data_IF_215222053156
#
_entry.id   IF_215222053156
#
_cell.length_a   1.000
_cell.length_b   1.000
_cell.length_c   1.000
_cell.angle_alpha   90.00
_cell.angle_beta   90.00
_cell.angle_gamma   90.00
#
_symmetry.space_group_name_H-M   'P 1'
#
loop_
_entity.id
_entity.type
_entity.pdbx_description
1 polymer ?
#
# COMPACT_ATOMS: atom_id res chain seq x y z
N UNK A 1 11.14 15.27 -5.55
CA UNK A 1 9.63 14.23 -5.60
C UNK A 1 8.96 13.92 -4.50
N UNK A 2 9.91 13.87 -3.28
CA UNK A 2 9.07 13.41 -1.96
C UNK A 2 10.50 14.13 -0.92
N UNK A 3 9.99 14.76 -0.57
CA UNK A 3 10.28 15.96 0.86
C UNK A 3 9.80 15.63 2.03
N UNK A 4 10.91 15.32 2.90
CA UNK A 4 10.83 15.33 4.33
C UNK A 4 9.61 14.33 4.88
N UNK A 5 9.88 13.16 4.42
CA UNK A 5 9.60 11.81 4.37
C UNK A 5 9.53 10.94 5.62
N UNK A 6 8.98 11.06 6.94
CA UNK A 6 9.63 10.74 8.41
C UNK A 6 8.32 9.69 8.56
N UNK A 7 9.14 8.54 8.58
CA UNK A 7 8.00 7.17 9.31
C UNK A 7 8.50 6.42 9.72
N UNK A 8 7.88 5.93 11.01
CA UNK A 8 7.62 4.68 11.38
C UNK A 8 7.18 3.41 10.94
N UNK A 9 7.49 2.82 10.68
CA UNK A 9 6.76 1.15 10.49
C UNK A 9 6.66 0.45 12.10
N UNK A 10 5.68 -0.58 12.01
CA UNK A 10 5.72 -1.27 13.32
C UNK A 10 5.79 -2.76 13.13
N UNK A 11 6.09 -3.19 13.81
CA UNK A 11 6.11 -4.84 13.08
C UNK A 11 4.74 -5.80 13.08
N UNK A 12 4.84 -6.75 12.26
CA UNK A 12 3.90 -7.42 11.40
C UNK A 12 2.88 -6.01 10.60
N UNK A 13 3.34 -4.86 10.27
CA UNK A 13 2.34 -4.13 9.98
C UNK A 13 2.01 -4.09 8.07
N UNK A 14 0.61 -4.12 8.12
CA UNK A 14 0.48 -3.62 6.25
C UNK A 14 0.43 -2.06 6.04
N UNK A 15 1.43 -1.70 5.65
CA UNK A 15 1.22 -0.23 5.79
C UNK A 15 0.87 0.09 4.35
N UNK A 16 0.07 0.96 4.06
CA UNK A 16 -0.63 1.11 2.23
C UNK A 16 -0.41 2.92 1.90
N UNK A 17 0.28 2.81 1.67
CA UNK A 17 0.61 4.54 0.93
C UNK A 17 -0.11 4.74 -0.57
N UNK A 18 -1.26 5.68 -0.28
CA UNK A 18 -1.73 6.02 -1.47
C UNK A 18 -2.39 7.42 -1.35
N UNK A 19 -2.56 7.87 -2.54
CA UNK A 19 -2.58 9.48 -3.41
C UNK A 19 -2.63 9.52 -5.02
N UNK A 20 -2.91 10.68 -5.12
CA UNK A 20 -2.82 10.98 -6.40
C UNK A 20 -2.02 10.32 -7.60
N UNK A 21 -1.92 10.25 -8.86
CA UNK A 21 -1.05 9.55 -9.58
C UNK A 21 0.44 10.57 -9.55
N UNK A 22 1.61 10.44 -9.56
CA UNK A 22 2.38 11.07 -9.67
C UNK A 22 3.01 11.76 -8.31
N UNK A 23 2.38 11.38 -7.52
CA UNK A 23 2.54 11.75 -5.66
C UNK A 23 4.18 11.35 -5.23
N UNK A 24 4.71 10.47 -6.08
CA UNK A 24 5.72 9.42 -5.46
C UNK A 24 5.68 8.60 -4.75
N UNK A 25 4.58 7.72 -4.45
CA UNK A 25 4.56 6.47 -3.85
C UNK A 25 5.33 5.31 -4.72
N UNK A 26 5.43 5.28 -5.82
CA UNK A 26 6.55 4.32 -6.95
C UNK A 26 7.61 4.28 -6.96
N UNK A 27 8.42 5.69 -6.37
CA UNK A 27 9.53 5.87 -6.19
C UNK A 27 9.82 5.85 -5.27
N UNK A 28 9.25 6.12 -4.02
CA UNK A 28 9.40 5.97 -2.52
C UNK A 28 9.70 4.36 -2.01
N UNK A 29 9.03 3.33 -2.80
CA UNK A 29 8.65 2.08 -2.81
C UNK A 29 10.16 1.41 -3.55
N UNK A 30 10.66 2.16 -4.35
CA UNK A 30 12.26 1.65 -4.92
C UNK A 30 12.94 2.15 -4.27
N UNK A 31 12.88 3.28 -3.60
CA UNK A 31 13.78 3.92 -2.91
C UNK A 31 14.31 2.62 -1.86
N UNK A 32 13.00 2.31 -1.15
CA UNK A 32 13.20 1.52 0.08
C UNK A 32 14.20 0.00 -0.43
N UNK A 33 13.56 -0.23 -1.97
CA UNK A 33 14.02 -1.62 -2.35
C UNK A 33 15.35 -1.05 -2.60
N UNK A 34 16.33 -0.32 -3.14
CA UNK A 34 17.19 0.48 -3.07
C UNK A 34 17.54 0.32 -5.13
N UNK A 35 16.51 0.51 -5.73
CA UNK A 35 16.55 0.55 -7.41
C UNK A 35 16.61 2.03 -7.37
N UNK A 36 16.25 2.95 -6.20
CA UNK A 36 16.46 4.62 -6.84
C UNK A 36 17.56 4.83 -5.57
N UNK A 37 17.94 6.03 -6.08
CA UNK A 37 19.11 6.41 -4.99
C UNK A 37 18.23 7.60 -3.92
N UNK A 38 18.87 7.65 -2.46
CA UNK A 38 18.20 8.74 -2.19
C UNK A 38 19.09 10.23 -1.96
N UNK A 39 18.70 11.45 -2.15
CA UNK A 39 19.63 12.24 -2.47
C UNK A 39 19.81 12.52 -1.12
N UNK A 40 19.00 12.88 0.48
CA UNK A 40 18.91 13.17 2.06
C UNK A 40 18.32 12.07 2.62
N UNK A 41 18.06 12.20 3.75
CA UNK A 41 18.00 10.95 4.86
C UNK A 41 18.71 9.88 5.26
N UNK A 42 17.48 8.88 5.77
CA UNK A 42 18.25 7.39 6.00
C UNK A 42 17.04 6.37 5.92
N UNK A 43 16.84 5.21 5.97
CA UNK A 43 16.30 4.31 5.67
C UNK A 43 16.90 3.20 6.74
N UNK A 44 16.07 2.74 7.74
CA UNK A 44 16.09 1.87 8.55
C UNK A 44 15.65 0.99 8.28
N UNK A 45 15.66 -0.48 8.42
CA UNK A 45 15.23 -1.95 8.39
C UNK A 45 15.69 -2.77 9.66
N UNK A 46 14.72 -2.73 10.55
CA UNK A 46 15.20 -2.95 12.06
C UNK A 46 16.30 -1.63 12.68
N UNK A 47 17.66 -2.31 12.89
CA UNK A 47 18.88 -1.70 13.41
C UNK A 47 19.62 -1.36 12.26
N UNK A 48 19.06 -1.49 11.26
CA UNK A 48 20.55 -1.43 10.47
C UNK A 48 19.82 -0.38 9.29
N UNK A 49 21.19 0.63 8.98
CA UNK A 49 20.89 1.94 7.96
C UNK A 49 21.20 0.63 6.64
N UNK A 50 19.82 0.58 5.58
CA UNK A 50 19.93 0.33 4.47
C UNK A 50 20.46 1.14 3.15
N UNK A 51 20.80 2.45 3.15
CA UNK A 51 21.27 3.37 2.13
C UNK A 51 21.83 3.04 0.95
N UNK A 52 22.95 2.14 1.33
CA UNK A 52 24.07 1.91 1.05
C UNK A 52 24.07 0.35 0.27
N UNK A 53 23.22 -0.54 1.13
CA UNK A 53 23.20 -1.70 0.84
C UNK A 53 22.49 -1.88 -0.71
N UNK A 54 23.19 -2.93 -1.30
CA UNK A 54 22.61 -3.43 -2.64
C UNK A 54 21.21 -4.15 -2.89
N UNK A 55 20.40 -3.76 -3.57
CA UNK A 55 19.08 -4.58 -3.36
C UNK A 55 18.58 -5.55 -2.63
N UNK A 56 19.48 -6.60 -3.30
CA UNK A 56 20.07 -8.02 -3.19
C UNK A 56 20.58 -8.22 -1.27
N UNK A 57 20.43 -7.16 -0.64
CA UNK A 57 20.83 -7.51 0.39
C UNK A 57 20.18 -6.82 1.30
N UNK A 58 18.97 -5.99 1.12
CA UNK A 58 17.81 -5.13 1.69
C UNK A 58 17.08 -6.42 2.28
N UNK A 59 17.09 -7.67 2.14
CA UNK A 59 15.86 -8.37 3.08
C UNK A 59 14.32 -7.62 2.02
N UNK A 60 14.29 -7.17 1.30
CA UNK A 60 12.81 -6.91 0.47
C UNK A 60 12.80 -7.66 -0.95
N UNK A 61 11.56 -7.95 -0.66
CA UNK A 61 10.88 -8.47 -2.42
C UNK A 61 9.82 -7.56 -2.69
N UNK A 62 9.84 -7.25 -4.11
CA UNK A 62 9.32 -6.49 -4.62
C UNK A 62 8.17 -6.85 -5.80
N UNK A 63 6.95 -6.87 -5.81
CA UNK A 63 6.26 -7.43 -6.14
C UNK A 63 5.47 -6.06 -7.80
N UNK A 64 5.92 -5.87 -8.95
CA UNK A 64 5.67 -5.25 -9.61
C UNK A 64 4.60 -5.03 -10.07
N UNK A 65 3.92 -4.15 -10.79
CA UNK A 65 2.32 -3.63 -11.74
C UNK A 65 2.10 -4.84 -12.32
N UNK A 66 3.26 -4.85 -13.27
CA UNK A 66 3.39 -5.71 -14.11
C UNK A 66 3.77 -6.96 -14.35
N UNK A 67 4.08 -7.44 -13.20
CA UNK A 67 4.01 -8.45 -12.55
C UNK A 67 5.56 -9.16 -12.94
N UNK A 68 6.14 -8.51 -13.49
CA UNK A 68 7.46 -8.91 -14.33
C UNK A 68 7.92 -10.37 -14.08
N UNK A 69 7.32 -11.18 -14.79
CA UNK A 69 7.44 -12.38 -14.29
C UNK A 69 8.52 -12.90 -15.86
N UNK A 70 9.43 -14.05 -15.58
CA UNK A 70 10.02 -14.71 -16.67
C UNK A 70 9.78 -15.26 -17.93
N UNK A 71 9.05 -14.45 -19.07
CA UNK A 71 8.02 -15.67 -20.29
C UNK A 71 8.65 -16.64 -20.65
N UNK A 72 9.59 -16.70 -20.62
CA UNK A 72 10.82 -18.25 -20.83
C UNK A 72 10.10 -19.13 -19.74
N UNK A 73 10.03 -18.93 -18.89
CA UNK A 73 10.53 -19.80 -17.72
C UNK A 73 8.92 -20.50 -17.14
N UNK A 74 8.40 -21.44 -16.88
CA UNK A 74 7.56 -21.66 -16.23
C UNK A 74 7.31 -21.43 -14.77
N UNK A 75 6.60 -21.72 -14.28
CA UNK A 75 5.84 -21.03 -12.89
C UNK A 75 6.87 -21.56 -11.64
N UNK A 76 7.61 -22.58 -11.80
CA UNK A 76 8.55 -23.27 -10.84
C UNK A 76 9.60 -22.97 -11.23
N UNK A 77 10.30 -22.13 -11.98
CA UNK A 77 11.13 -22.01 -12.40
C UNK A 77 11.57 -20.23 -12.05
N UNK A 78 10.20 -19.34 -12.25
CA UNK A 78 10.30 -18.05 -12.17
C UNK A 78 9.94 -17.77 -10.26
N UNK A 79 9.71 -18.84 -9.48
CA UNK A 79 9.74 -18.96 -7.95
C UNK A 79 10.87 -19.13 -7.59
N UNK A 80 11.40 -20.20 -8.20
CA UNK A 80 13.28 -20.65 -7.31
C UNK A 80 13.72 -19.63 -8.36
N UNK A 81 14.23 -19.18 -8.99
CA UNK A 81 14.77 -18.13 -9.71
C UNK A 81 15.90 -17.47 -8.34
N UNK A 82 15.17 -16.48 -7.51
CA UNK A 82 15.91 -15.81 -6.79
C UNK A 82 16.93 -16.79 -6.03
N UNK A 83 16.65 -18.38 -5.62
CA UNK A 83 16.88 -19.23 -4.82
C UNK A 83 18.40 -19.47 -5.59
N UNK A 84 18.30 -19.96 -6.58
CA UNK A 84 19.32 -20.44 -7.77
C UNK A 84 20.16 -19.77 -7.31
N UNK A 85 19.77 -18.20 -7.98
CA UNK A 85 21.36 -16.80 -7.68
C UNK A 85 21.94 -17.12 -6.27
N UNK A 86 20.92 -17.46 -5.18
CA UNK A 86 21.76 -17.28 -3.80
C UNK A 86 22.53 -18.85 -3.89
N UNK A 87 23.11 -19.58 -4.84
CA UNK A 87 23.09 -20.96 -4.72
C UNK A 87 22.46 -22.01 -4.01
N UNK A 88 21.31 -22.19 -3.15
CA UNK A 88 20.91 -23.04 -2.39
C UNK A 88 20.80 -24.24 -3.12
N UNK A 89 20.56 -25.20 -1.80
CA UNK A 89 20.62 -26.63 -2.10
C UNK A 89 19.25 -26.80 -3.38
N UNK A 90 19.23 -28.22 -3.85
CA UNK A 90 17.48 -28.12 -4.75
C UNK A 90 16.50 -28.85 -3.98
N UNK A 91 16.94 -29.55 -2.69
CA UNK A 91 15.67 -29.25 -1.72
C UNK A 91 15.62 -28.44 -0.89
N UNK A 92 16.01 -27.46 -0.85
CA UNK A 92 15.61 -26.46 -0.08
C UNK A 92 14.82 -25.42 -0.98
N UNK A 93 15.43 -25.51 -2.40
CA UNK A 93 14.74 -24.83 -3.16
C UNK A 93 13.33 -25.81 -3.61
N UNK A 94 13.04 -26.69 -3.43
CA UNK A 94 11.87 -27.51 -3.44
C UNK A 94 11.31 -27.09 -2.94
N UNK A 95 11.56 -27.67 -1.76
CA UNK A 95 10.63 -27.38 -0.38
C UNK A 95 10.02 -25.94 -0.32
N UNK A 96 11.18 -24.97 -0.76
CA UNK A 96 10.68 -23.70 -0.68
C UNK A 96 9.24 -23.14 -1.31
N UNK A 97 9.67 -23.71 -3.13
CA UNK A 97 8.94 -23.33 -3.74
C UNK A 97 7.05 -24.35 -3.65
N UNK A 98 6.95 -25.54 -2.70
CA UNK A 98 6.80 -26.05 -2.92
C UNK A 98 5.47 -25.37 -1.76
N UNK A 99 6.07 -25.18 -0.60
CA UNK A 99 5.79 -24.28 0.46
C UNK A 99 4.59 -22.99 -0.33
N UNK A 100 5.42 -22.10 -0.57
CA UNK A 100 4.88 -21.05 -0.91
C UNK A 100 3.58 -20.91 -2.16
N UNK A 101 3.61 -22.58 -3.03
CA UNK A 101 2.53 -22.80 -3.96
C UNK A 101 1.31 -23.28 -3.10
N UNK A 102 1.42 -23.52 -2.36
CA UNK A 102 0.40 -24.55 -1.61
C UNK A 102 -0.25 -23.55 -0.55
N UNK A 103 0.59 -22.52 -0.17
CA UNK A 103 0.22 -21.23 0.63
C UNK A 103 -1.30 -20.30 -0.86
N UNK A 104 -0.15 -19.85 -1.83
CA UNK A 104 -0.66 -19.84 -3.19
C UNK A 104 -1.88 -20.72 -3.91
N UNK A 105 -2.13 -21.62 -3.45
CA UNK A 105 -2.84 -22.58 -4.57
C UNK A 105 -3.10 -22.58 -5.72
N UNK A 106 -1.28 -22.71 -5.78
CA UNK A 106 -1.21 -22.88 -7.84
C UNK A 106 -0.01 -23.91 -7.45
N UNK A 107 0.27 -24.70 -7.19
CA UNK A 107 0.62 -26.36 -7.43
C UNK A 107 0.44 -27.15 -8.52
N UNK A 108 -1.00 -26.52 -8.83
CA UNK A 108 -1.14 -27.36 -10.28
C UNK A 108 -0.87 -26.69 -11.62
N UNK A 109 -0.25 -25.36 -11.18
CA UNK A 109 0.05 -24.25 -12.28
C UNK A 109 1.65 -24.29 -12.12
N UNK A 110 2.76 -25.09 -11.61
CA UNK A 110 3.92 -24.93 -11.25
C UNK A 110 5.20 -25.34 -12.91
N UNK A 111 4.16 -26.34 -13.85
CA UNK A 111 4.68 -26.30 -15.00
C UNK A 111 4.63 -25.70 -16.15
N UNK A 112 3.23 -24.38 -16.01
CA UNK A 112 2.83 -24.06 -16.85
C UNK A 112 3.83 -22.23 -16.92
N UNK A 113 3.40 -21.98 -18.29
CA UNK A 113 4.67 -21.04 -18.49
C UNK A 113 3.39 -19.40 -18.51
N UNK A 114 3.91 -18.31 -18.19
CA UNK A 114 3.06 -17.01 -17.68
C UNK A 114 2.04 -16.49 -18.56
N UNK A 115 2.21 -16.96 -19.89
CA UNK A 115 1.32 -16.86 -21.30
C UNK A 115 0.39 -17.66 -21.12
N UNK A 116 0.33 -18.79 -20.82
CA UNK A 116 -1.15 -19.62 -19.97
C UNK A 116 -1.89 -19.11 -18.56
N UNK A 117 -1.46 -18.60 -18.05
CA UNK A 117 -2.05 -18.35 -17.29
C UNK A 117 -2.89 -16.82 -16.78
N UNK A 118 -3.94 -16.80 -16.42
CA UNK A 118 -4.41 -15.78 -16.03
C UNK A 118 -3.83 -14.21 -15.42
N UNK A 119 -4.93 -13.20 -15.34
CA UNK A 119 -4.35 -12.24 -14.57
C UNK A 119 -3.68 -12.72 -13.05
N UNK A 120 -4.93 -13.00 -12.64
CA UNK A 120 -5.14 -13.16 -11.14
C UNK A 120 -4.00 -14.49 -10.87
N UNK A 121 -3.67 -15.69 -11.58
CA UNK A 121 -2.32 -16.23 -11.48
C UNK A 121 -1.39 -16.08 -12.02
N UNK A 122 -1.28 -14.97 -12.98
CA UNK A 122 0.15 -14.76 -13.04
C UNK A 122 0.64 -13.59 -11.71
N UNK A 123 0.30 -13.05 -10.64
CA UNK A 123 -0.11 -12.28 -9.59
C UNK A 123 0.12 -13.11 -8.44
N UNK A 124 -0.12 -13.86 -8.21
CA UNK A 124 -0.08 -15.32 -7.33
C UNK A 124 1.27 -15.66 -7.84
N UNK A 125 1.65 -16.25 -8.69
CA UNK A 125 2.88 -16.53 -9.49
C UNK A 125 3.83 -15.25 -8.93
N UNK A 126 3.96 -13.94 -8.94
CA UNK A 126 4.61 -13.00 -8.36
C UNK A 126 5.00 -12.86 -7.64
N UNK A 127 3.72 -12.88 -6.58
CA UNK A 127 3.92 -13.05 -4.89
C UNK A 127 4.11 -14.38 -4.64
N UNK A 128 4.53 -15.56 -4.74
CA UNK A 128 4.83 -16.75 -4.91
C UNK A 128 6.58 -16.60 -5.01
N UNK A 129 7.44 -15.92 -6.04
CA UNK A 129 8.01 -15.66 -6.23
C UNK A 129 8.61 -14.69 -5.28
N UNK A 130 8.40 -13.83 -4.53
CA UNK A 130 8.79 -12.71 -3.50
C UNK A 130 8.69 -13.64 -2.46
N UNK A 131 7.49 -14.57 -1.58
CA UNK A 131 7.14 -15.34 -0.15
C UNK A 131 8.82 -16.44 -0.39
N UNK A 132 9.24 -16.90 -2.00
CA UNK A 132 9.92 -18.15 -1.70
C UNK A 132 11.45 -17.49 -0.86
N UNK A 133 11.68 -15.69 -1.25
CA UNK A 133 12.79 -15.32 -0.58
C UNK A 133 13.01 -15.38 0.53
N UNK A 134 11.98 -15.42 1.49
CA UNK A 134 11.41 -15.34 3.24
C UNK A 134 12.14 -13.83 3.40
N UNK A 135 11.61 -12.79 2.80
CA UNK A 135 12.07 -11.21 2.77
C UNK A 135 11.37 -10.77 4.21
N UNK A 136 12.72 -9.71 4.96
CA UNK A 136 11.85 -9.16 6.07
C UNK A 136 10.56 -7.80 5.77
N UNK A 137 10.76 -7.99 4.55
CA UNK A 137 9.65 -6.63 4.15
C UNK A 137 9.12 -6.70 2.53
N UNK A 138 7.80 -7.31 2.37
CA UNK A 138 6.64 -7.33 1.13
C UNK A 138 7.00 -5.96 0.84
N UNK A 139 7.19 -5.35 -0.83
CA UNK A 139 6.94 -4.20 -1.22
C UNK A 139 5.88 -4.36 -2.87
N UNK A 140 4.73 -4.08 -2.61
CA UNK A 140 4.19 -4.35 -4.00
C UNK A 140 3.26 -2.45 -4.30
N UNK A 141 3.74 -2.67 -5.36
CA UNK A 141 3.82 -1.46 -6.44
C UNK A 141 2.60 -1.46 -7.42
N UNK A 142 1.55 -0.90 -6.79
CA UNK A 142 -0.10 -1.33 -7.40
C UNK A 142 -0.13 -2.50 -8.69
N UNK A 143 -0.39 -3.80 -7.23
CA UNK A 143 -0.41 -5.27 -7.91
C UNK A 143 -1.70 -5.68 -8.62
N UNK A 144 -3.04 -4.66 -8.54
CA UNK A 144 -3.64 -5.11 -8.12
C UNK A 144 -4.92 -4.27 -9.83
N UNK A 145 -3.70 -3.23 -10.16
CA UNK A 145 -4.17 -2.51 -11.18
C UNK A 145 -4.56 -3.02 -12.86
N UNK A 146 -4.11 -3.91 -12.81
CA UNK A 146 -4.10 -4.65 -13.90
C UNK A 146 -5.75 -6.05 -14.37
N UNK A 147 -6.00 -6.05 -12.84
CA UNK A 147 -6.95 -6.80 -12.62
C UNK A 147 -8.43 -6.06 -13.06
N UNK A 148 -9.18 -7.17 -13.47
CA UNK A 148 -10.88 -6.58 -13.23
C UNK A 148 -11.75 -6.38 -12.03
N UNK A 149 -12.62 -5.73 -11.85
CA UNK A 149 -12.93 -5.59 -10.28
C UNK A 149 -13.35 -6.62 -9.62
N UNK A 150 -13.83 -7.65 -10.12
CA UNK A 150 -14.44 -9.10 -9.50
C UNK A 150 -12.80 -9.79 -8.97
N UNK A 151 -12.13 -9.87 -9.72
CA UNK A 151 -10.47 -10.60 -9.85
C UNK A 151 -9.68 -9.47 -8.63
N UNK A 152 -10.01 -8.10 -8.70
CA UNK A 152 -9.26 -7.44 -7.83
C UNK A 152 -9.75 -7.57 -6.58
N UNK A 153 -11.54 -7.37 -5.99
CA UNK A 153 -11.59 -8.04 -5.19
C UNK A 153 -11.52 -9.69 -4.71
N UNK A 154 -11.39 -10.62 -5.17
CA UNK A 154 -10.90 -11.91 -4.53
C UNK A 154 -9.36 -11.66 -4.23
N UNK A 155 -8.32 -10.93 -5.16
CA UNK A 155 -6.87 -10.87 -4.88
C UNK A 155 -7.18 -10.23 -3.51
N UNK A 156 -7.52 -9.10 -3.21
CA UNK A 156 -7.56 -8.36 -2.03
C UNK A 156 -7.60 -9.00 -0.69
N UNK A 157 -8.92 -10.13 -0.81
CA UNK A 157 -8.86 -10.91 0.46
C UNK A 157 -8.01 -12.17 0.15
N UNK A 158 -7.07 -12.47 -0.44
CA UNK A 158 -6.07 -13.64 -0.53
C UNK A 158 -4.70 -12.44 -0.16
N UNK A 159 -4.70 -11.74 -0.42
CA UNK A 159 -3.81 -10.77 -0.08
C UNK A 159 -3.79 -10.34 1.64
N UNK A 160 -4.54 -10.27 2.05
CA UNK A 160 -5.16 -10.21 3.49
C UNK A 160 -4.63 -11.30 4.58
N UNK A 161 -5.33 -12.85 3.69
CA UNK A 161 -4.95 -13.83 4.04
C UNK A 161 -3.54 -14.00 4.31
N UNK A 162 -2.59 -13.73 3.14
CA UNK A 162 -1.67 -13.77 3.13
C UNK A 162 -0.79 -13.49 4.06
N UNK A 163 -0.95 -12.06 4.45
CA UNK A 163 -0.64 -11.12 5.62
C UNK A 163 -0.45 -11.84 6.49
N UNK A 164 -1.96 -11.92 7.30
CA UNK A 164 -2.16 -12.44 8.22
C UNK A 164 -1.16 -14.03 9.13
N UNK A 165 -1.04 -14.57 7.52
CA UNK A 165 -0.50 -15.62 7.30
C UNK A 165 1.17 -15.87 7.67
N UNK A 166 1.36 -14.72 7.15
CA UNK A 166 2.98 -14.76 6.73
C UNK A 166 3.83 -14.01 8.42
N UNK A 167 2.90 -12.84 8.98
CA UNK A 167 3.22 -12.00 9.60
C UNK A 167 4.67 -11.18 9.57
N UNK A 168 4.29 -10.81 8.27
CA UNK A 168 5.77 -9.69 7.88
C UNK A 168 5.25 -8.63 7.39
N UNK A 169 5.90 -7.43 8.28
CA UNK A 169 5.70 -6.66 7.12
C UNK A 169 5.05 -6.21 5.84
N UNK A 170 4.50 -5.61 5.39
CA UNK A 170 3.90 -5.11 3.77
C UNK A 170 4.03 -3.50 3.60
N UNK A 171 4.73 -3.51 2.62
CA UNK A 171 4.32 -1.44 2.21
C UNK A 171 3.66 -2.01 0.89
N UNK A 172 2.46 -1.17 0.72
CA UNK A 172 1.80 -1.56 -0.52
C UNK A 172 1.22 -0.15 -1.31
N UNK A 173 1.71 0.03 -2.00
CA UNK A 173 1.34 1.26 -2.95
C UNK A 173 -0.17 0.88 -3.94
N UNK A 174 -1.29 2.14 -3.88
CA UNK A 174 -1.96 1.73 -4.31
C UNK A 174 -3.01 3.34 -4.85
N UNK A 175 -3.31 3.55 -5.69
CA UNK A 175 -4.15 4.56 -5.81
C UNK A 175 -5.85 4.43 -5.68
N UNK A 176 -6.30 3.19 -5.45
CA UNK A 176 -7.97 2.76 -5.30
C UNK A 176 -7.78 3.10 -3.43
N UNK A 177 -8.38 3.41 -3.32
CA UNK A 177 -9.22 4.26 -1.86
C UNK A 177 -9.75 2.83 -1.34
N UNK A 178 -10.25 1.77 -1.66
CA UNK A 178 -10.97 0.65 -1.67
C UNK A 178 -9.97 -0.59 -1.42
N UNK A 179 -8.96 -0.91 -1.75
CA UNK A 179 -7.84 -1.56 -1.18
C UNK A 179 -7.12 -1.06 -0.59
N UNK A 180 -7.01 0.58 0.29
CA UNK A 180 -6.24 1.15 1.07
C UNK A 180 -7.30 1.15 2.27
N UNK A 181 -8.43 0.94 2.28
CA UNK A 181 -9.53 1.27 3.41
C UNK A 181 -9.72 -0.67 4.29
N UNK A 182 -9.55 -1.65 3.19
CA UNK A 182 -9.18 -2.59 3.62
C UNK A 182 -8.21 -3.68 3.78
N UNK A 183 -7.15 -2.89 3.43
CA UNK A 183 -5.77 -4.03 3.87
C UNK A 183 -5.11 -3.29 4.75
N UNK A 184 -4.57 -2.39 4.79
CA UNK A 184 -4.15 -1.56 5.73
C UNK A 184 -4.27 -1.88 7.18
N UNK A 185 -3.29 -2.33 8.30
CA UNK A 185 -3.53 -1.40 9.14
C UNK A 185 -3.04 0.10 9.56
N UNK A 186 -2.85 0.76 8.92
CA UNK A 186 -2.43 1.97 8.43
C UNK A 186 -1.93 2.57 6.96
N UNK A 187 -2.67 3.65 6.73
CA UNK A 187 -2.67 4.17 5.70
C UNK A 187 -1.87 5.39 5.87
N UNK A 188 -0.94 5.83 4.60
CA UNK A 188 -0.12 7.06 4.98
C UNK A 188 -0.64 7.82 3.66
N UNK A 189 -1.07 8.39 3.43
CA UNK A 189 -2.22 10.10 2.36
C UNK A 189 -0.34 10.54 1.97
N UNK A 190 -0.18 10.49 0.37
CA UNK A 190 0.12 11.54 -0.20
C UNK A 190 0.08 12.30 -1.07
N UNK A 191 0.64 13.32 -1.16
CA UNK A 191 0.46 14.40 -1.92
C UNK A 191 1.11 15.00 -2.35
N UNK A 192 1.51 15.47 -3.62
CA UNK A 192 2.61 16.48 -4.19
C UNK A 192 4.10 15.98 -3.13
N UNK A 193 4.42 14.92 -3.06
CA UNK A 193 5.47 14.37 -2.23
C UNK A 193 5.61 14.31 -1.08
N UNK A 194 4.52 14.88 -0.11
CA UNK A 194 4.77 15.00 1.16
C UNK A 194 3.44 14.29 1.98
N UNK A 195 3.39 13.48 3.25
CA UNK A 195 2.64 13.58 4.09
C UNK A 195 1.36 14.00 4.45
N UNK A 196 0.32 13.70 4.17
CA UNK A 196 -0.83 14.59 4.83
C UNK A 196 -1.55 14.09 5.48
N UNK A 197 -2.07 12.66 5.72
CA UNK A 197 -1.85 12.27 7.04
C UNK A 197 -1.42 10.97 7.30
N UNK A 198 -1.02 10.32 8.48
CA UNK A 198 -0.87 8.84 8.50
C UNK A 198 -1.88 8.80 9.81
N UNK A 199 -2.85 7.57 9.76
CA UNK A 199 -3.81 6.85 10.79
C UNK A 199 -4.40 5.40 10.39
N UNK A 200 -4.66 4.60 10.86
CA UNK A 200 -5.98 3.62 10.74
C UNK A 200 -6.67 3.81 9.83
N UNK A 201 -7.01 3.14 8.77
CA UNK A 201 -8.86 3.83 7.83
C UNK A 201 -9.88 4.27 8.34
N UNK A 202 -10.04 4.03 9.95
CA UNK A 202 -10.67 4.42 10.67
C UNK A 202 -10.71 5.97 10.70
N UNK A 203 -9.41 6.16 11.21
CA UNK A 203 -9.20 7.53 11.49
C UNK A 203 -9.47 8.61 10.82
N UNK A 204 -8.95 7.62 9.81
CA UNK A 204 -8.61 9.21 8.53
C UNK A 204 -9.69 8.91 7.60
N UNK A 205 -10.71 7.88 7.89
CA UNK A 205 -12.11 8.07 7.40
C UNK A 205 -13.26 9.44 7.96
N UNK A 206 -12.98 9.21 9.88
CA UNK A 206 -13.60 9.97 10.45
C UNK A 206 -13.00 11.42 10.80
N UNK A 207 -12.05 11.75 10.91
CA UNK A 207 -11.17 12.61 11.42
C UNK A 207 -10.01 12.92 10.42
N UNK A 208 -10.31 13.31 9.51
CA UNK A 208 -9.61 13.56 8.19
C UNK A 208 -8.64 15.08 8.49
N UNK A 209 -7.54 14.88 8.55
CA UNK A 209 -6.92 16.31 8.78
C UNK A 209 -6.63 17.35 8.37
N UNK A 210 -7.46 17.48 7.29
CA UNK A 210 -7.26 18.25 6.42
C UNK A 210 -8.86 18.16 5.09
N UNK A 211 -8.91 19.30 4.13
CA UNK A 211 -9.77 19.66 3.20
C UNK A 211 -9.42 18.30 1.97
N UNK A 212 -8.11 18.02 1.39
CA UNK A 212 -7.67 17.41 0.72
C UNK A 212 -7.47 15.68 0.95
N UNK A 213 -7.37 15.38 2.49
CA UNK A 213 -7.66 13.96 2.88
C UNK A 213 -9.11 13.62 3.05
N UNK A 214 -10.51 14.42 3.60
CA UNK A 214 -11.84 14.57 3.30
C UNK A 214 -12.38 14.60 2.10
N UNK A 215 -11.87 14.77 1.20
CA UNK A 215 -12.10 14.66 0.05
C UNK A 215 -11.38 13.86 -1.13
N UNK A 216 -10.51 12.97 -0.45
CA UNK A 216 -9.64 12.22 -1.23
C UNK A 216 -9.88 10.88 -1.12
N UNK A 217 -10.38 10.64 0.33
CA UNK A 217 -11.08 9.67 1.33
C UNK A 217 -12.29 9.61 0.99
N UNK A 218 -13.36 8.45 0.80
CA UNK A 218 -14.44 8.16 0.53
C UNK A 218 -15.15 8.13 -0.68
N UNK A 219 -16.16 7.07 -1.05
CA UNK A 219 -16.86 7.05 -2.07
C UNK A 219 -18.72 7.11 -2.02
N UNK A 220 -19.25 8.04 -2.00
CA UNK A 220 -18.89 9.29 -2.51
C UNK A 220 -18.18 10.74 -1.55
N UNK A 221 -17.36 11.41 -2.75
CA UNK A 221 -17.03 12.65 -1.96
C UNK A 221 -17.41 13.05 -0.85
N UNK A 222 -16.81 13.39 0.28
CA UNK A 222 -16.76 14.43 0.76
C UNK A 222 -17.73 16.28 0.14
N UNK A 223 -18.99 16.51 0.51
CA UNK A 223 -18.91 17.53 0.06
C UNK A 223 -18.82 18.57 0.86
N UNK A 224 -17.98 19.55 0.86
CA UNK A 224 -17.26 20.95 1.21
C UNK A 224 -17.70 22.16 0.68
N UNK A 225 -18.66 22.54 1.96
CA UNK A 225 -19.54 23.77 1.43
C UNK A 225 -19.07 24.67 2.71
N UNK A 226 -18.59 25.99 2.03
CA UNK A 226 -17.97 27.65 2.92
C UNK A 226 -18.89 27.65 3.85
N UNK A 227 -19.19 28.10 5.13
CA UNK A 227 -19.82 28.49 6.08
C UNK A 227 -19.09 30.51 5.77
N UNK A 228 -20.50 31.08 5.68
CA UNK A 228 -20.78 32.23 5.67
C UNK A 228 -20.70 32.88 6.73
N UNK A 229 -20.14 34.21 7.14
CA UNK A 229 -20.19 34.80 8.82
C UNK A 229 -22.11 34.48 9.10
N UNK A 230 -22.47 35.21 8.15
CA UNK A 230 -24.41 35.15 8.38
C UNK A 230 -25.05 33.71 8.39
N UNK A 231 -23.89 32.46 8.64
CA UNK A 231 -24.45 30.94 8.78
C UNK A 231 -23.87 31.09 10.32
N UNK A 232 -22.86 31.75 11.30
CA UNK A 232 -22.55 31.82 12.40
C UNK A 232 -23.16 32.87 13.13
N UNK A 233 -24.12 31.76 14.28
CA UNK A 233 -25.12 32.37 15.28
C UNK A 233 -24.53 32.84 16.45
N UNK A 234 -23.35 31.84 17.11
CA UNK A 234 -22.57 32.10 18.05
C UNK A 234 -21.17 31.37 18.41
N UNK A 235 -20.19 31.30 19.05
CA UNK A 235 -19.41 31.11 19.27
C UNK A 235 -19.41 29.54 18.56
N UNK A 236 -20.17 28.82 19.09
CA UNK A 236 -20.54 27.04 18.74
C UNK A 236 -21.33 26.52 18.35
N UNK A 237 -22.45 27.67 17.29
CA UNK A 237 -23.53 27.46 17.15
C UNK A 237 -23.35 28.12 15.67
N UNK A 238 -23.70 27.13 14.55
CA UNK A 238 -24.32 27.70 13.08
C UNK A 238 -25.77 27.41 12.92
N UNK A 239 -26.45 28.28 11.87
CA UNK A 239 -27.40 27.82 10.90
C UNK A 239 -27.14 27.36 9.61
N UNK A 240 -27.44 25.79 9.43
CA UNK A 240 -26.74 25.51 7.81
C UNK A 240 -27.86 24.78 7.44
N UNK A 241 -28.63 24.98 6.25
CA UNK A 241 -29.64 24.81 5.20
C UNK A 241 -31.17 24.80 6.39
N UNK A 242 -30.95 25.79 6.96
CA UNK A 242 -32.31 26.26 8.10
C UNK A 242 -32.49 25.39 9.12
N UNK A 243 -31.48 24.89 9.54
CA UNK A 243 -30.97 24.14 10.67
C UNK A 243 -29.99 24.52 11.65
N UNK A 244 -30.29 24.79 12.97
CA UNK A 244 -29.14 24.71 13.50
C UNK A 244 -28.49 23.70 14.04
N UNK A 245 -26.86 23.66 13.79
CA UNK A 245 -25.86 23.12 14.60
C UNK A 245 -25.45 23.24 15.80
N UNK A 246 -25.08 22.97 16.95
CA UNK A 246 -24.59 22.78 18.08
C UNK A 246 -23.10 22.31 17.78
N UNK A 247 -21.87 23.09 18.40
CA UNK A 247 -20.45 21.90 18.25
C UNK A 247 -20.33 22.20 19.74
N UNK A 248 -20.11 21.03 20.32
CA UNK A 248 -19.15 20.91 21.84
C UNK A 248 -18.12 21.67 21.85
N UNK A 249 -17.34 21.61 20.74
CA UNK A 249 -15.84 21.10 20.69
C UNK A 249 -14.84 22.46 19.99
N UNK A 250 -15.74 23.12 19.06
CA UNK A 250 -15.39 24.18 18.37
C UNK A 250 -16.03 25.40 18.61
N UNK A 251 -15.06 26.59 18.76
CA UNK A 251 -15.00 27.94 18.72
C UNK A 251 -15.43 28.65 17.29
N UNK A 252 -16.02 28.85 17.12
CA UNK A 252 -16.11 30.11 15.59
C UNK A 252 -15.36 31.58 16.13
N UNK A 253 -14.19 31.79 14.98
CA UNK A 253 -13.96 33.04 15.35
C UNK A 253 -14.03 33.94 13.62
N UNK A 254 -13.19 35.25 13.59
CA UNK A 254 -13.72 35.22 11.94
C UNK A 254 -12.61 34.68 11.17
N UNK A 255 -12.54 33.44 11.12
CA UNK A 255 -11.56 32.86 10.25
C UNK A 255 -12.77 32.20 9.07
N UNK A 256 -12.00 31.71 7.82
CA UNK A 256 -12.95 30.88 6.86
C UNK A 256 -13.14 29.56 7.72
N UNK A 257 -14.42 29.18 7.27
CA UNK A 257 -15.03 27.59 8.22
C UNK A 257 -15.82 27.17 6.11
N UNK A 258 -15.69 26.17 6.74
CA UNK A 258 -16.02 24.87 5.91
C UNK A 258 -17.07 23.76 6.81
N UNK A 259 -18.10 23.25 5.87
CA UNK A 259 -18.79 22.48 6.66
C UNK A 259 -18.54 21.21 5.80
N UNK A 260 -18.17 19.66 6.05
CA UNK A 260 -18.07 18.57 5.31
C UNK A 260 -18.89 17.80 5.57
N UNK A 261 -19.85 17.10 4.69
CA UNK A 261 -20.62 16.47 4.78
C UNK A 261 -20.48 15.00 4.04
N UNK A 262 -21.08 13.46 4.67
CA UNK A 262 -20.28 12.72 4.35
C UNK A 262 -21.58 12.29 3.37
#
# INVERSE_FOLDING_TARGET
>A
IITDFNLMGKDDEFLVLVGPSGCGKSTLLRMIAGLEKIDEGEIFINDQKINDLHPSKRQTAMVFQSYALYPHMNVYENMSFGLKIEKKSKEEIETKVMQAAKILKIEELLERKPKQLSGGQRQRVAIGRAITRNPKIFLFDEPLSNLDAALRAEMRVEISKLHNQIKTNMIYVTHDQVEAMTLADRIVILNLGNIEQVGTPDEIYNNPSNIFVAQFIGTPKMNILPLNNENIISDNKINFLGNEITFEKIKFDKSKYFIGIR
#
